data_IF_063637372532
#
_entry.id   IF_063637372532
#
_cell.length_a   1.000
_cell.length_b   1.000
_cell.length_c   1.000
_cell.angle_alpha   90.00
_cell.angle_beta   90.00
_cell.angle_gamma   90.00
#
_symmetry.space_group_name_H-M   'P 1'
#
loop_
_entity.id
_entity.type
_entity.pdbx_description
1 polymer ?
#
# COMPACT_ATOMS: atom_id res chain seq x y z
N UNK A 1 -22.73 5.80 -3.46
CA UNK A 1 -21.59 4.86 -4.04
C UNK A 1 -20.66 5.06 -3.50
N UNK A 2 -19.55 5.32 -2.86
CA UNK A 2 -18.71 4.76 -2.36
C UNK A 2 -18.98 4.13 -0.99
N UNK A 3 -19.72 4.29 -0.05
CA UNK A 3 -20.01 3.34 1.01
C UNK A 3 -20.61 1.83 0.65
N UNK A 4 -21.01 1.42 -0.97
CA UNK A 4 -20.97 0.51 -1.50
C UNK A 4 -19.63 0.12 -1.87
N UNK A 5 -19.32 0.57 -2.57
CA UNK A 5 -18.01 0.53 -3.19
C UNK A 5 -16.97 -0.31 -1.85
N UNK A 6 -16.54 0.21 -0.48
CA UNK A 6 -16.29 -0.25 0.92
C UNK A 6 -16.28 -1.29 1.15
N UNK A 7 -18.11 -1.36 0.93
CA UNK A 7 -18.70 -2.82 1.33
C UNK A 7 -18.10 -4.05 0.30
N UNK A 8 -17.91 -3.87 -0.84
CA UNK A 8 -17.50 -4.58 -2.02
C UNK A 8 -16.50 -4.98 -1.68
N UNK A 9 -15.20 -4.15 -1.33
CA UNK A 9 -13.88 -4.26 -1.34
C UNK A 9 -13.59 -5.61 0.14
N UNK A 10 -14.50 -5.39 1.29
CA UNK A 10 -14.21 -6.43 2.39
C UNK A 10 -15.09 -7.65 1.57
N UNK A 11 -16.49 -7.59 1.14
CA UNK A 11 -16.80 -8.69 0.14
C UNK A 11 -15.53 -9.56 -0.85
N UNK A 12 -15.24 -8.73 -1.70
CA UNK A 12 -13.77 -9.17 -1.98
C UNK A 12 -12.64 -10.26 -1.65
N UNK A 13 -12.34 -9.15 -0.10
CA UNK A 13 -11.10 -9.57 0.60
C UNK A 13 -11.79 -10.83 1.02
N UNK A 14 -12.97 -11.42 1.22
CA UNK A 14 -13.61 -12.40 2.04
C UNK A 14 -13.68 -13.74 1.00
N UNK A 15 -14.13 -13.64 -0.25
CA UNK A 15 -13.84 -14.28 -1.13
C UNK A 15 -12.66 -14.91 -1.68
N UNK A 16 -11.67 -13.64 -1.99
CA UNK A 16 -10.31 -13.96 -2.47
C UNK A 16 -9.43 -14.70 -1.01
N UNK A 17 -9.45 -14.83 0.11
CA UNK A 17 -9.35 -15.41 0.99
C UNK A 17 -10.03 -16.68 1.00
N UNK A 18 -11.34 -17.23 0.42
CA UNK A 18 -11.56 -18.52 0.65
C UNK A 18 -10.30 -19.17 -1.40
N UNK A 19 -10.15 -18.05 -2.21
CA UNK A 19 -9.64 -18.81 -3.32
C UNK A 19 -8.10 -18.90 -2.78
N UNK A 20 -7.22 -18.22 -2.46
CA UNK A 20 -6.09 -17.57 -1.74
C UNK A 20 -6.00 -17.57 -0.41
N UNK A 21 -6.07 -18.93 0.30
CA UNK A 21 -5.99 -18.67 1.90
C UNK A 21 -4.85 -18.60 2.83
N UNK A 22 -3.80 -18.55 1.58
CA UNK A 22 -2.33 -18.29 2.41
C UNK A 22 -2.05 -16.71 1.96
N UNK A 23 -2.18 -15.99 1.23
CA UNK A 23 -2.33 -14.43 1.01
C UNK A 23 -2.60 -13.31 2.65
N UNK A 24 -1.48 -12.89 2.58
CA UNK A 24 -1.75 -11.94 3.90
C UNK A 24 -3.52 -10.90 3.74
N UNK A 25 -4.59 -11.10 4.48
CA UNK A 25 -5.19 -10.23 4.23
C UNK A 25 -5.51 -9.53 5.50
N UNK A 26 -4.69 -9.25 6.28
CA UNK A 26 -4.87 -8.56 7.27
C UNK A 26 -4.27 -6.70 7.12
N UNK A 27 -3.63 -6.12 6.12
CA UNK A 27 -2.95 -5.59 5.94
C UNK A 27 -2.67 -5.66 4.17
N UNK A 28 -3.52 -5.06 3.32
CA UNK A 28 -4.04 -5.08 2.18
C UNK A 28 -3.25 -3.64 1.41
N UNK A 29 -2.70 -3.53 0.04
CA UNK A 29 -2.34 -3.24 -0.81
C UNK A 29 -3.22 -2.77 -1.56
N UNK A 30 -4.31 -1.51 -1.59
CA UNK A 30 -5.19 -0.73 -2.21
C UNK A 30 -4.75 0.01 -3.23
N UNK A 31 -5.29 -0.28 -4.19
CA UNK A 31 -4.81 0.09 -6.17
C UNK A 31 -6.22 0.52 -6.37
N UNK A 32 -6.82 1.82 -7.06
CA UNK A 32 -7.70 2.28 -7.45
C UNK A 32 -7.86 3.39 -8.65
N UNK A 33 -8.22 3.60 -9.42
CA UNK A 33 -8.32 4.63 -10.62
C UNK A 33 -9.45 5.02 -10.27
N UNK A 34 -9.73 6.70 -10.48
CA UNK A 34 -10.79 7.48 -10.50
C UNK A 34 -11.73 7.24 -9.28
N UNK A 35 -13.12 6.97 -9.65
CA UNK A 35 -14.03 6.67 -8.62
C UNK A 35 -13.19 5.48 -7.60
N UNK A 36 -12.57 4.25 -8.49
CA UNK A 36 -11.99 3.28 -7.52
C UNK A 36 -10.87 3.64 -6.82
N UNK A 37 -10.19 5.11 -6.96
CA UNK A 37 -9.28 5.28 -6.40
C UNK A 37 -9.55 6.20 -4.97
N UNK A 38 -11.23 6.86 -5.51
CA UNK A 38 -11.80 7.45 -4.21
C UNK A 38 -12.18 6.91 -3.33
N UNK A 39 -12.54 5.69 -3.59
CA UNK A 39 -13.73 4.31 -2.94
C UNK A 39 -12.12 4.05 -2.26
N UNK A 40 -11.08 3.86 -2.50
CA UNK A 40 -9.96 2.91 -2.07
C UNK A 40 -9.13 4.12 -1.08
N UNK A 41 -9.61 5.77 -0.96
CA UNK A 41 -8.50 6.43 -0.15
C UNK A 41 -9.83 6.43 0.76
N UNK A 42 -10.90 6.78 0.70
CA UNK A 42 -12.35 6.67 1.60
C UNK A 42 -11.91 5.42 2.59
N UNK A 43 -11.93 4.38 1.56
CA UNK A 43 -11.64 2.61 2.61
C UNK A 43 -10.84 2.91 3.50
N UNK A 44 -9.56 3.30 3.42
CA UNK A 44 -8.45 3.02 3.90
C UNK A 44 -8.31 4.61 5.38
N UNK A 45 -9.27 5.53 4.52
CA UNK A 45 -9.91 6.51 6.16
C UNK A 45 -10.70 5.84 6.99
N UNK A 46 -11.83 4.62 6.75
CA UNK A 46 -12.60 3.77 7.37
C UNK A 46 -11.58 2.61 8.26
N UNK A 47 -10.85 2.14 7.74
CA UNK A 47 -10.33 0.62 8.24
C UNK A 47 -8.49 1.23 8.10
N UNK A 48 -7.91 2.43 8.88
CA UNK A 48 -6.56 2.37 8.44
C UNK A 48 -5.51 1.44 8.99
N UNK A 49 -5.61 0.24 10.33
CA UNK A 49 -5.33 -1.18 10.24
C UNK A 49 -5.33 -1.66 9.39
N UNK A 50 -6.21 -1.91 8.01
CA UNK A 50 -6.38 -2.96 7.63
C UNK A 50 -5.35 -2.80 6.09
N UNK A 51 -5.10 -1.35 6.40
CA UNK A 51 -4.13 -1.19 4.69
C UNK A 51 -2.73 -0.65 5.27
N UNK A 52 -1.76 -1.37 4.51
CA UNK A 52 -0.37 -1.34 4.17
C UNK A 52 0.49 -0.35 3.56
N UNK A 53 -0.64 -0.10 2.35
CA UNK A 53 -0.09 0.70 1.14
C UNK A 53 -1.33 1.06 0.14
N UNK A 54 -1.64 2.48 -0.20
CA UNK A 54 -2.36 3.63 -1.09
C UNK A 54 -1.72 3.59 -2.30
N UNK A 55 -2.40 3.39 -3.12
CA UNK A 55 -1.87 3.50 -4.54
C UNK A 55 -3.46 4.18 -5.57
N UNK A 56 -3.44 5.31 -5.74
CA UNK A 56 -4.20 6.06 -6.70
C UNK A 56 -4.01 6.50 -7.69
N UNK A 57 -5.18 6.27 -8.89
CA UNK A 57 -4.76 6.42 -10.32
C UNK A 57 -5.77 7.55 -10.55
N UNK A 58 -5.16 9.08 -10.61
CA UNK A 58 -5.92 10.35 -10.48
C UNK A 58 -7.38 10.32 -9.88
N UNK A 59 -7.03 9.98 -8.36
CA UNK A 59 -8.74 10.34 -8.20
C UNK A 59 -9.24 11.82 -7.95
N UNK A 60 -10.45 11.62 -7.81
CA UNK A 60 -10.65 13.76 -7.75
C UNK A 60 -11.52 14.29 -7.21
N UNK A 61 -12.47 13.46 -6.10
CA UNK A 61 -13.14 13.90 -4.82
C UNK A 61 -12.76 13.32 -3.43
N UNK A 62 -12.01 12.16 -2.89
CA UNK A 62 -11.71 12.01 -1.81
C UNK A 62 -10.46 12.76 -1.28
N UNK A 63 -10.31 13.21 -0.59
CA UNK A 63 -8.97 13.65 0.26
C UNK A 63 -8.42 13.11 0.71
N UNK A 64 -6.45 13.18 0.34
CA UNK A 64 -5.80 12.26 1.18
C UNK A 64 -6.12 11.94 3.08
N UNK A 65 -6.03 10.68 3.28
CA UNK A 65 -5.54 10.42 4.77
C UNK A 65 -3.97 10.79 5.05
N UNK A 66 -3.50 12.21 5.89
CA UNK A 66 -2.72 12.42 6.38
C UNK A 66 -2.03 12.00 7.12
N UNK A 67 -3.08 11.59 8.40
CA UNK A 67 -2.50 10.53 9.42
C UNK A 67 -2.42 8.66 9.14
N UNK A 68 -2.62 8.88 8.62
CA UNK A 68 -2.70 7.28 8.31
C UNK A 68 -1.18 6.70 8.76
N UNK A 69 -0.92 4.97 8.79
CA UNK A 69 0.29 4.43 9.35
C UNK A 69 0.88 4.03 7.79
N UNK A 70 0.04 4.35 6.61
CA UNK A 70 0.21 3.98 5.73
C UNK A 70 0.78 4.64 4.54
N UNK A 71 1.34 4.04 3.49
CA UNK A 71 2.47 4.81 2.48
C UNK A 71 1.28 5.11 1.04
N UNK A 72 1.39 5.88 0.97
CA UNK A 72 0.16 6.82 -0.25
C UNK A 72 1.20 7.16 -1.71
N UNK A 73 0.77 6.08 -2.61
CA UNK A 73 1.14 7.16 -4.01
C UNK A 73 0.26 7.09 -4.90
N UNK A 74 0.31 8.28 -5.28
CA UNK A 74 -0.86 9.13 -6.46
C UNK A 74 -0.17 9.20 -7.03
N UNK A 75 -1.12 8.85 -8.25
CA UNK A 75 -0.35 9.61 -10.09
C UNK A 75 -1.50 10.55 -10.48
N UNK A 76 -0.92 11.84 -11.19
CA UNK A 76 -1.74 12.96 -11.25
C UNK A 76 -2.05 12.59 -12.58
N UNK A 77 -3.13 12.87 -13.43
CA UNK A 77 -3.55 13.39 -14.81
C UNK A 77 -3.17 14.72 -14.92
N UNK A 78 -2.68 14.93 -16.70
CA UNK A 78 -2.17 16.55 -16.88
C UNK A 78 -3.69 16.49 -18.02
N UNK A 79 -4.78 16.71 -17.24
CA UNK A 79 -6.02 16.43 -17.87
C UNK A 79 -7.02 18.03 -18.28
N UNK A 80 -7.36 18.22 -19.03
CA UNK A 80 -8.01 20.18 -18.86
C UNK A 80 -9.48 19.27 -18.55
N UNK A 81 -10.02 18.49 -18.72
CA UNK A 81 -11.37 18.38 -18.26
C UNK A 81 -11.88 17.63 -16.87
N UNK A 82 -10.64 16.50 -16.52
CA UNK A 82 -11.00 15.91 -15.07
C UNK A 82 -9.97 16.37 -14.09
N UNK A 83 -10.46 17.58 -13.58
CA UNK A 83 -10.45 18.57 -12.52
C UNK A 83 -10.34 17.77 -11.14
N UNK A 84 -9.23 18.04 -10.19
CA UNK A 84 -8.92 17.05 -8.65
C UNK A 84 -9.69 18.38 -8.13
N UNK A 85 -10.69 18.67 -7.19
CA UNK A 85 -11.51 19.12 -6.32
C UNK A 85 -10.36 19.70 -5.24
N UNK A 86 -10.51 20.90 -5.03
CA UNK A 86 -9.71 21.92 -4.08
C UNK A 86 -9.47 21.07 -2.33
N UNK A 87 -8.20 21.26 -2.07
CA UNK A 87 -8.53 20.50 -0.81
C UNK A 87 -7.93 18.80 -1.06
N UNK A 88 -8.35 18.07 -2.18
CA UNK A 88 -8.09 16.72 -2.23
C UNK A 88 -6.82 15.79 -2.21
N UNK A 89 -5.53 16.70 -2.60
CA UNK A 89 -4.41 16.66 -2.32
C UNK A 89 -3.70 17.69 -1.57
N UNK A 90 -2.95 17.11 -0.87
CA UNK A 90 -2.66 17.97 0.55
C UNK A 90 -1.80 18.95 -0.17
N UNK A 91 -1.12 20.12 0.40
CA UNK A 91 0.44 20.74 -0.02
C UNK A 91 1.48 19.34 0.19
N UNK A 92 2.85 19.86 -0.68
CA UNK A 92 3.86 19.42 -1.09
C UNK A 92 4.54 18.96 0.25
N UNK A 93 4.17 20.09 1.53
CA UNK A 93 5.22 19.80 2.60
C UNK A 93 4.11 19.14 3.15
N UNK A 94 2.74 18.69 3.67
CA UNK A 94 1.82 18.04 3.80
C UNK A 94 2.36 16.30 3.60
N UNK A 95 2.34 16.51 2.00
CA UNK A 95 2.63 14.90 1.24
C UNK A 95 4.11 14.69 1.86
N UNK A 96 4.98 15.40 2.30
CA UNK A 96 6.44 14.83 2.40
C UNK A 96 6.47 14.61 4.41
N UNK A 97 5.46 15.01 5.02
CA UNK A 97 5.39 14.79 6.43
C UNK A 97 4.87 13.66 6.97
N UNK A 98 3.69 13.38 5.37
CA UNK A 98 3.23 12.20 5.48
C UNK A 98 3.53 10.94 4.80
N UNK A 99 4.76 10.75 4.14
CA UNK A 99 5.15 10.05 3.53
C UNK A 99 3.97 9.50 1.93
N UNK A 100 3.20 10.59 1.29
CA UNK A 100 2.33 10.37 0.65
C UNK A 100 3.39 10.94 -0.71
N UNK A 101 3.68 9.90 -1.96
CA UNK A 101 4.53 10.45 -3.18
C UNK A 101 3.38 10.63 -4.14
N UNK A 102 3.34 12.49 -4.45
CA UNK A 102 2.23 12.56 -5.98
C UNK A 102 3.22 12.52 -6.58
N UNK A 103 3.16 11.69 -7.96
CA UNK A 103 3.44 11.65 -9.13
C UNK A 103 2.82 12.72 -10.12
N UNK A 104 3.21 13.76 -10.30
CA UNK A 104 2.59 14.55 -11.72
C UNK A 104 2.78 13.80 -12.80
N UNK A 105 1.97 13.73 -14.20
CA UNK A 105 2.14 12.68 -15.28
C UNK A 105 1.41 13.55 -16.54
N UNK A 106 2.43 13.67 -17.15
CA UNK A 106 1.70 13.75 -19.07
C UNK A 106 0.33 13.32 -19.38
N UNK A 107 0.10 12.42 -18.75
CA UNK A 107 -1.44 11.88 -19.63
C UNK A 107 -2.35 12.20 -19.32
N UNK A 108 -3.30 11.56 -19.97
CA UNK A 108 -4.80 12.16 -19.27
C UNK A 108 -5.10 11.81 -18.51
N UNK A 109 -6.54 11.51 -18.12
CA UNK A 109 -7.25 10.51 -17.05
C UNK A 109 -7.47 9.49 -17.55
N UNK A 110 -7.81 9.26 -18.63
CA UNK A 110 -8.64 8.50 -19.32
C UNK A 110 -7.61 7.18 -20.49
N UNK A 111 -6.20 7.87 -19.69
CA UNK A 111 -5.06 6.80 -20.25
C UNK A 111 -4.13 6.28 -19.30
N UNK A 112 -4.82 6.29 -18.18
CA UNK A 112 -4.38 5.44 -16.48
C UNK A 112 -5.18 4.00 -16.91
N UNK A 113 -5.08 3.20 -18.52
CA UNK A 113 -6.24 1.87 -17.73
C UNK A 113 -5.22 0.87 -18.80
N UNK A 114 -5.69 -0.06 -19.22
CA UNK A 114 -5.13 -1.04 -19.76
C UNK A 114 -4.82 -0.82 -21.67
N UNK A 115 -6.24 -0.61 -21.90
CA UNK A 115 -6.31 0.32 -23.70
C UNK A 115 -5.45 1.89 -23.92
N UNK A 116 -5.18 2.33 -22.55
CA UNK A 116 -4.37 3.28 -22.77
C UNK A 116 -2.62 2.81 -23.41
N UNK A 117 -2.00 4.52 -24.14
CA UNK A 117 -0.98 4.44 -24.25
C UNK A 117 0.55 3.71 -23.80
N UNK A 118 1.25 2.74 -24.48
CA UNK A 118 2.27 2.10 -23.66
C UNK A 118 3.01 2.50 -22.89
N UNK A 119 3.51 3.80 -23.55
CA UNK A 119 4.14 4.88 -22.37
C UNK A 119 3.11 4.78 -21.15
N UNK A 120 2.27 5.61 -20.90
CA UNK A 120 1.32 5.86 -20.24
C UNK A 120 1.55 4.56 -18.48
N UNK A 121 1.16 3.33 -19.61
CA UNK A 121 1.41 1.30 -18.82
C UNK A 121 2.85 1.36 -18.27
N UNK A 122 3.77 1.92 -19.17
CA UNK A 122 5.09 1.40 -18.55
C UNK A 122 5.43 1.92 -17.84
N UNK A 123 4.91 3.62 -17.53
CA UNK A 123 4.93 4.53 -16.77
C UNK A 123 4.87 4.37 -15.23
N UNK A 124 3.61 3.94 -14.72
CA UNK A 124 3.01 3.42 -14.28
C UNK A 124 3.74 1.93 -13.71
N UNK A 125 3.34 1.48 -14.35
CA UNK A 125 4.16 -0.16 -13.52
C UNK A 125 5.45 0.34 -13.37
N UNK A 126 6.84 1.15 -14.36
CA UNK A 126 7.59 0.93 -13.38
C UNK A 126 7.86 1.53 -12.08
N UNK A 127 7.01 2.88 -11.76
CA UNK A 127 6.82 3.98 -10.84
C UNK A 127 6.02 2.76 -9.32
N UNK A 128 4.88 1.66 -9.90
CA UNK A 128 4.22 0.78 -8.75
C UNK A 128 5.22 -0.15 -8.07
N UNK A 129 6.03 -0.74 -9.36
CA UNK A 129 7.25 -1.98 -9.01
C UNK A 129 8.35 -1.41 -7.93
N UNK A 130 8.60 -0.01 -8.00
CA UNK A 130 9.55 0.88 -6.81
C UNK A 130 8.58 0.84 -5.59
N UNK A 131 7.32 1.64 -5.73
CA UNK A 131 6.96 1.85 -4.59
C UNK A 131 6.48 0.53 -3.96
N UNK A 132 6.03 -0.73 -4.74
CA UNK A 132 5.55 -2.29 -4.00
C UNK A 132 7.08 -2.23 -3.18
N UNK A 133 8.22 -2.43 -4.05
CA UNK A 133 9.80 -3.03 -3.51
C UNK A 133 10.40 -2.11 -3.08
N UNK A 134 10.17 -1.22 -2.24
CA UNK A 134 10.18 -0.36 -1.35
C UNK A 134 9.43 -1.32 -0.36
N UNK A 135 10.16 -2.40 0.47
CA UNK A 135 10.46 -2.98 1.83
C UNK A 135 10.17 -1.76 2.55
N UNK A 136 9.22 -2.04 3.43
CA UNK A 136 9.25 -1.09 4.74
C UNK A 136 10.61 -1.86 5.82
N UNK A 137 11.59 -0.66 5.73
CA UNK A 137 13.24 -1.38 6.26
C UNK A 137 12.94 -1.08 7.61
N UNK A 138 12.14 -2.19 8.19
CA UNK A 138 12.47 -2.96 9.35
C UNK A 138 12.39 -4.35 8.86
N UNK A 139 13.45 -5.14 9.01
CA UNK A 139 13.56 -6.43 9.08
C UNK A 139 13.85 -7.21 7.45
N UNK A 140 15.28 -6.95 6.71
CA UNK A 140 15.54 -8.05 6.03
C UNK A 140 15.84 -9.35 6.33
N UNK A 141 16.23 -10.47 6.19
CA UNK A 141 16.26 -11.58 6.61
C UNK A 141 17.83 -11.60 6.47
N UNK A 142 18.24 -12.01 7.74
CA UNK A 142 19.72 -12.31 8.04
C UNK A 142 20.51 -13.53 6.89
N UNK A 143 21.21 -12.83 5.80
CA UNK A 143 21.86 -13.85 5.08
C UNK A 143 22.85 -14.51 5.61
N UNK A 144 22.34 -15.90 6.24
CA UNK A 144 23.01 -17.15 7.10
C UNK A 144 23.54 -18.21 6.43
N UNK A 145 24.23 -17.53 4.88
CA UNK A 145 25.11 -17.98 4.41
C UNK A 145 26.41 -17.49 4.24
N UNK A 146 26.56 -16.03 4.42
CA UNK A 146 28.14 -15.28 4.73
C UNK A 146 28.40 -15.19 6.04
N UNK A 147 27.69 -15.67 6.98
CA UNK A 147 27.77 -15.71 8.11
C UNK A 147 27.00 -16.36 9.11
N UNK A 148 27.41 -17.34 9.42
CA UNK A 148 26.69 -18.50 10.10
C UNK A 148 26.81 -18.26 11.69
N UNK A 149 25.36 -18.59 12.62
CA UNK A 149 25.32 -17.71 13.80
C UNK A 149 26.40 -17.87 14.68
N UNK A 150 27.28 -17.22 15.44
CA UNK A 150 28.28 -17.90 16.43
C UNK A 150 27.15 -18.56 17.76
N UNK A 151 26.77 -19.74 17.83
CA UNK A 151 26.42 -20.88 18.68
C UNK A 151 27.11 -20.47 19.94
N UNK A 152 27.37 -19.63 20.65
CA UNK A 152 28.11 -19.51 22.01
C UNK A 152 27.35 -20.93 22.68
N UNK A 153 28.10 -22.23 22.98
CA UNK A 153 28.65 -22.83 23.52
C UNK A 153 27.42 -22.85 24.31
N UNK A 154 26.09 -23.82 24.72
CA UNK A 154 25.65 -23.48 25.81
C UNK A 154 26.44 -23.81 27.25
N UNK A 155 26.63 -23.01 28.16
CA UNK A 155 27.51 -23.28 29.25
C UNK A 155 26.85 -24.42 30.11
N UNK A 156 27.43 -25.43 30.98
CA UNK A 156 27.14 -26.06 31.28
C UNK A 156 25.58 -25.98 32.51
N UNK A 157 24.86 -26.52 31.73
CA UNK A 157 23.43 -26.25 32.20
C UNK A 157 23.47 -27.87 33.56
N UNK A 158 23.37 -26.54 34.82
CA UNK A 158 23.24 -27.75 35.35
C UNK A 158 22.31 -28.64 36.28
N UNK A 159 22.33 -30.31 35.69
CA UNK A 159 21.07 -30.72 36.81
C UNK A 159 20.82 -30.70 37.98
N UNK A 160 19.07 -29.98 37.51
CA UNK A 160 18.44 -30.59 38.80
C UNK A 160 17.96 -31.92 39.27
N UNK A 161 18.71 -32.14 40.64
CA UNK A 161 18.44 -33.38 41.23
C UNK A 161 16.60 -33.76 41.63
N UNK A 162 15.75 -34.68 41.40
CA UNK A 162 15.32 -34.42 42.04
C UNK A 162 14.68 -34.51 43.26
N UNK A 163 13.49 -33.39 43.43
CA UNK A 163 12.91 -33.31 44.91
C UNK A 163 12.70 -34.90 45.62
N UNK A 164 13.12 -35.18 46.71
CA UNK A 164 12.98 -36.15 47.53
C UNK A 164 11.60 -36.14 48.70
N UNK A 165 10.71 -37.11 47.75
CA UNK A 165 9.55 -37.04 48.89
C UNK A 165 9.62 -38.06 50.40
#
# INVERSE_FOLDING_TARGET
QILRGVANIHLAMQEMKKVQPNADYEKVTMVGHSMGGDITMYFAKQYPDEVKKVVTLDNLRVPFVTAGKFKILSFRSSDPQFKVDAGVIPSDEECEKAGIQVVKTEFQHNDMRDTGPDVAKNSIQSMLDKFLSATDSEVAPVDTQSSPPKILEPGPVALMAPAKS
#
